data_IF_540731562233
#
_entry.id   IF_540731562233
#
_cell.length_a   1.000
_cell.length_b   1.000
_cell.length_c   1.000
_cell.angle_alpha   90.00
_cell.angle_beta   90.00
_cell.angle_gamma   90.00
#
_symmetry.space_group_name_H-M   'P 1'
#
loop_
_entity.id
_entity.type
_entity.pdbx_description
1 polymer ?
#
# COMPACT_ATOMS: atom_id res chain seq x y z
N UNK A 1 64.97 0.85 1.25
CA UNK A 1 65.78 1.65 1.35
C UNK A 1 64.75 2.87 2.41
N UNK A 2 65.40 2.91 2.92
CA UNK A 2 65.27 4.12 4.47
C UNK A 2 63.92 4.45 4.94
N UNK A 3 64.18 4.45 6.36
CA UNK A 3 62.82 4.66 7.35
C UNK A 3 63.54 6.11 7.59
N UNK A 4 62.79 7.37 8.29
CA UNK A 4 63.38 7.81 8.87
C UNK A 4 61.92 7.98 10.00
N UNK A 5 61.88 8.28 11.05
CA UNK A 5 61.72 8.19 12.82
C UNK A 5 61.98 9.62 13.05
N UNK A 6 61.19 10.66 13.39
CA UNK A 6 61.69 11.95 14.31
C UNK A 6 60.09 12.04 15.24
N UNK A 7 60.35 11.69 16.01
CA UNK A 7 60.36 11.75 17.83
C UNK A 7 60.02 13.25 18.38
N UNK A 8 59.58 13.05 19.90
CA UNK A 8 58.68 13.91 20.94
C UNK A 8 59.62 14.48 21.33
N UNK A 9 58.89 15.48 21.92
CA UNK A 9 59.21 16.63 23.17
C UNK A 9 59.54 17.73 22.70
N UNK A 10 58.76 18.67 23.85
CA UNK A 10 59.59 20.08 24.68
C UNK A 10 58.94 21.54 23.89
N UNK A 11 58.94 22.53 24.44
CA UNK A 11 58.97 22.80 25.97
C UNK A 11 57.54 23.80 25.75
N UNK A 12 57.06 23.77 27.41
CA UNK A 12 56.35 25.18 28.04
C UNK A 12 56.89 26.15 27.85
N UNK A 13 56.27 27.47 27.44
CA UNK A 13 56.17 28.82 28.02
C UNK A 13 54.80 29.29 28.29
N UNK A 14 54.67 29.29 29.41
CA UNK A 14 53.11 30.32 30.05
C UNK A 14 53.32 31.68 29.59
N UNK A 15 52.53 32.59 29.13
CA UNK A 15 52.34 33.65 29.39
C UNK A 15 50.86 34.25 30.22
N UNK A 16 50.91 34.63 31.11
CA UNK A 16 49.39 35.14 31.53
C UNK A 16 49.37 36.38 31.33
N UNK A 17 48.60 36.57 30.51
CA UNK A 17 47.32 37.87 30.48
C UNK A 17 46.08 37.86 30.70
N UNK A 18 45.58 38.46 31.66
CA UNK A 18 44.15 38.71 32.08
C UNK A 18 43.54 39.23 31.00
N UNK A 19 42.34 39.04 30.24
CA UNK A 19 40.80 39.40 29.78
C UNK A 19 39.55 38.79 30.29
N UNK A 20 39.21 39.44 30.23
CA UNK A 20 37.86 39.16 31.25
C UNK A 20 36.93 39.13 29.96
N UNK A 21 36.31 37.86 29.88
CA UNK A 21 35.36 37.46 28.96
C UNK A 21 34.40 37.91 29.88
N UNK A 22 33.50 38.66 28.69
CA UNK A 22 32.12 38.59 29.47
C UNK A 22 31.24 37.34 29.18
N UNK A 23 30.90 36.37 29.93
CA UNK A 23 30.57 34.89 29.83
C UNK A 23 28.84 35.34 28.96
N UNK A 24 29.12 35.57 27.79
CA UNK A 24 27.96 35.38 26.96
C UNK A 24 27.40 33.68 27.26
N UNK A 25 26.97 33.30 28.12
CA UNK A 25 26.11 32.06 28.62
C UNK A 25 25.42 31.92 27.23
N UNK A 26 25.69 30.72 26.11
CA UNK A 26 24.88 29.66 25.35
C UNK A 26 24.13 29.61 26.02
N UNK A 27 22.82 29.54 26.58
CA UNK A 27 22.15 28.78 26.76
C UNK A 27 21.64 27.61 25.68
N UNK A 28 22.48 26.52 26.43
CA UNK A 28 21.74 25.34 25.46
C UNK A 28 20.14 25.63 25.67
N UNK A 29 19.26 25.79 24.50
CA UNK A 29 18.12 25.22 25.22
C UNK A 29 17.83 23.75 25.04
N UNK A 30 17.65 23.58 26.22
CA UNK A 30 16.87 22.47 26.63
C UNK A 30 15.71 21.90 25.51
N UNK A 31 15.84 20.83 25.06
CA UNK A 31 15.08 20.28 23.65
C UNK A 31 13.90 20.12 24.85
N UNK A 32 12.74 20.55 24.89
CA UNK A 32 11.61 20.18 25.68
C UNK A 32 11.65 18.57 25.60
N UNK A 33 11.32 17.81 26.65
CA UNK A 33 11.14 16.77 26.61
C UNK A 33 9.90 16.49 25.76
N UNK A 34 9.29 15.43 24.72
CA UNK A 34 8.38 14.85 24.25
C UNK A 34 6.87 14.52 25.30
N UNK A 35 5.93 15.39 25.27
CA UNK A 35 4.92 15.11 26.04
C UNK A 35 3.74 14.66 25.01
N UNK A 36 3.11 13.56 25.31
CA UNK A 36 1.37 13.13 24.90
C UNK A 36 0.65 14.15 25.15
N UNK A 37 0.54 14.90 26.14
CA UNK A 37 -0.16 16.31 26.81
C UNK A 37 -0.20 17.33 25.95
N UNK A 38 1.20 17.47 25.04
CA UNK A 38 1.34 18.72 24.83
C UNK A 38 0.48 19.72 23.72
N UNK A 39 -0.90 19.12 23.06
CA UNK A 39 -1.69 19.76 22.07
C UNK A 39 -2.90 19.53 22.98
N UNK A 40 -3.33 19.34 24.28
CA UNK A 40 -4.64 18.97 25.71
C UNK A 40 -5.36 20.10 25.37
N UNK A 41 -6.63 19.44 25.06
CA UNK A 41 -7.41 20.74 24.66
C UNK A 41 -8.05 20.88 22.67
N UNK A 42 -7.15 20.52 22.18
CA UNK A 42 -6.97 20.29 20.79
C UNK A 42 -8.31 19.49 19.99
N UNK A 43 -8.91 19.63 19.11
CA UNK A 43 -9.29 18.76 18.51
C UNK A 43 -9.38 18.62 16.75
N UNK A 44 -9.02 17.19 16.37
CA UNK A 44 -8.58 16.39 15.31
C UNK A 44 -9.50 15.79 14.23
N UNK A 45 -9.71 15.92 13.36
CA UNK A 45 -10.51 15.55 12.08
C UNK A 45 -9.97 14.52 11.35
N UNK A 46 -10.03 13.23 11.38
CA UNK A 46 -9.60 12.13 10.33
C UNK A 46 -10.68 11.64 9.25
N UNK A 47 -9.62 11.81 7.90
CA UNK A 47 -10.60 11.62 7.08
C UNK A 47 -9.89 9.76 6.55
N UNK A 48 -11.06 8.40 6.94
CA UNK A 48 -10.47 7.00 6.26
C UNK A 48 -11.24 6.49 5.39
N UNK A 49 -10.40 5.72 4.63
CA UNK A 49 -11.20 4.87 3.59
C UNK A 49 -11.64 3.22 4.50
N UNK A 50 -13.12 2.67 4.08
CA UNK A 50 -13.64 1.56 4.70
C UNK A 50 -12.54 0.44 4.37
N UNK A 51 -11.55 0.26 5.69
CA UNK A 51 -10.58 -0.64 5.53
C UNK A 51 -10.46 -1.07 7.05
N UNK A 52 -10.42 -2.47 7.31
CA UNK A 52 -10.63 -3.79 8.47
C UNK A 52 -8.96 -2.19 9.53
N UNK A 53 -7.87 -1.76 8.46
CA UNK A 53 -7.27 -0.92 9.56
C UNK A 53 -7.96 0.40 10.07
N UNK A 54 -8.87 0.58 9.52
CA UNK A 54 -9.66 2.06 9.91
C UNK A 54 -10.28 1.48 11.17
N UNK A 55 -11.00 0.73 10.97
CA UNK A 55 -12.24 -0.18 11.84
C UNK A 55 -11.45 -0.65 13.36
N UNK A 56 -10.39 -1.14 12.91
CA UNK A 56 -9.28 -1.43 14.56
C UNK A 56 -8.84 -0.03 15.16
N UNK A 57 -8.34 1.15 14.26
CA UNK A 57 -7.90 2.11 14.86
C UNK A 57 -9.01 2.99 15.43
N UNK A 58 -10.21 2.97 15.18
CA UNK A 58 -11.49 3.79 15.50
C UNK A 58 -11.85 3.14 16.90
N UNK A 59 -11.71 1.75 17.17
CA UNK A 59 -12.26 1.22 18.51
C UNK A 59 -11.29 1.30 19.61
N UNK A 60 -9.88 2.43 19.19
CA UNK A 60 -8.90 2.46 20.06
C UNK A 60 -8.46 3.95 20.38
N UNK A 61 -9.78 4.56 19.08
CA UNK A 61 -9.47 6.49 19.19
C UNK A 61 -9.85 7.04 21.14
N UNK A 62 -10.55 5.98 21.43
CA UNK A 62 -11.45 6.93 22.72
C UNK A 62 -10.00 6.58 23.60
N UNK A 63 -8.58 5.42 24.33
CA UNK A 63 -7.36 5.42 24.62
C UNK A 63 -6.91 6.63 24.40
N UNK A 64 -6.66 7.14 23.38
CA UNK A 64 -6.03 7.91 22.18
C UNK A 64 -6.07 9.69 23.15
N UNK A 65 -7.83 9.65 23.11
CA UNK A 65 -8.31 10.79 23.23
C UNK A 65 -8.00 11.03 24.49
N UNK A 66 -8.13 9.61 26.04
CA UNK A 66 -8.17 9.55 27.23
C UNK A 66 -6.30 9.96 27.11
N UNK A 67 -5.04 9.28 26.87
CA UNK A 67 -3.96 9.61 27.45
C UNK A 67 -3.43 11.25 26.44
N UNK A 68 -4.13 11.63 25.66
CA UNK A 68 -3.75 13.24 24.99
C UNK A 68 -4.58 14.32 25.51
N UNK A 69 -5.52 13.59 26.09
CA UNK A 69 -6.30 15.26 26.24
C UNK A 69 -6.81 15.92 25.05
N UNK A 70 -6.59 14.70 23.38
CA UNK A 70 -7.61 15.76 22.50
C UNK A 70 -8.73 15.10 21.84
N UNK A 71 -9.53 15.38 21.39
CA UNK A 71 -10.78 15.13 20.60
C UNK A 71 -10.45 14.46 19.35
N UNK A 72 -10.69 13.45 18.84
CA UNK A 72 -11.09 12.72 17.24
C UNK A 72 -12.65 12.94 17.25
N UNK A 73 -12.36 13.21 15.85
CA UNK A 73 -13.75 13.29 14.92
C UNK A 73 -12.90 12.32 13.35
N UNK A 74 -13.82 11.84 13.02
CA UNK A 74 -13.81 10.98 11.78
C UNK A 74 -14.76 10.85 10.95
N UNK A 75 -14.27 10.54 9.76
CA UNK A 75 -15.27 9.87 8.62
C UNK A 75 -14.91 9.02 7.98
N UNK A 76 -15.78 8.12 7.56
CA UNK A 76 -15.52 6.67 7.06
C UNK A 76 -16.10 6.54 5.06
N UNK A 77 -15.71 6.46 4.19
CA UNK A 77 -16.22 7.18 3.08
C UNK A 77 -15.46 5.23 1.98
N UNK A 78 -16.17 4.89 1.28
CA UNK A 78 -16.09 3.61 0.70
C UNK A 78 -14.79 4.59 -0.27
N UNK A 79 -13.98 2.85 -0.39
CA UNK A 79 -12.66 3.83 -1.26
C UNK A 79 -13.23 3.83 -2.79
N UNK A 80 -14.06 3.31 -3.61
CA UNK A 80 -14.16 3.68 -5.08
C UNK A 80 -14.62 5.33 -4.71
N UNK A 81 -15.41 6.63 -3.24
CA UNK A 81 -15.75 7.47 -3.28
C UNK A 81 -14.52 8.15 -2.95
N UNK A 82 -13.56 7.76 -1.65
CA UNK A 82 -12.70 8.27 -0.65
C UNK A 82 -11.60 9.00 -1.42
N UNK A 83 -10.98 8.49 -2.37
CA UNK A 83 -9.82 9.17 -3.42
C UNK A 83 -10.64 9.96 -4.01
N UNK A 84 -11.62 10.11 -4.95
CA UNK A 84 -12.40 11.46 -5.45
C UNK A 84 -12.46 12.38 -4.25
N UNK A 85 -13.28 12.24 -3.58
CA UNK A 85 -14.04 13.25 -2.43
C UNK A 85 -12.98 13.64 -1.70
N UNK A 86 -11.75 13.10 -1.10
CA UNK A 86 -10.24 13.56 -0.73
C UNK A 86 -9.19 14.58 -1.59
N UNK A 87 -9.44 14.40 -2.85
CA UNK A 87 -8.40 14.64 -4.18
C UNK A 87 -9.52 15.98 -4.46
N UNK A 88 -10.80 15.93 -4.17
CA UNK A 88 -11.79 17.42 -4.41
C UNK A 88 -11.31 18.32 -3.07
N UNK A 89 -11.60 17.75 -2.05
CA UNK A 89 -11.18 18.38 -0.75
C UNK A 89 -9.93 19.41 -0.84
N UNK A 90 -8.69 18.17 -0.86
CA UNK A 90 -7.14 18.61 -0.73
C UNK A 90 -7.07 19.95 -1.93
N UNK A 91 -7.57 19.63 -3.17
CA UNK A 91 -8.11 20.84 -4.42
C UNK A 91 -8.30 22.15 -3.68
N UNK A 92 -9.43 21.97 -3.18
CA UNK A 92 -9.96 23.55 -3.02
C UNK A 92 -9.20 24.01 -1.62
N UNK A 93 -8.41 23.17 -1.25
CA UNK A 93 -7.30 24.21 -0.46
C UNK A 93 -8.36 23.72 1.69
N UNK A 94 -9.10 22.79 1.48
CA UNK A 94 -9.76 22.43 2.57
C UNK A 94 -9.05 22.04 4.07
N UNK A 95 -8.58 22.71 4.74
CA UNK A 95 -8.40 22.14 5.96
C UNK A 95 -8.91 21.72 7.32
N UNK A 96 -10.28 20.86 6.64
CA UNK A 96 -11.26 20.97 7.96
C UNK A 96 -11.05 19.10 7.92
N UNK A 97 -9.72 17.99 7.20
CA UNK A 97 -9.13 17.49 8.01
C UNK A 97 -7.55 17.58 8.04
N UNK A 98 -7.49 17.09 9.11
CA UNK A 98 -6.00 17.04 9.20
C UNK A 98 -5.15 15.58 9.59
N UNK A 99 -5.73 14.74 9.22
CA UNK A 99 -5.07 13.11 8.98
C UNK A 99 -6.16 12.76 7.81
N UNK A 100 -5.36 12.12 7.33
CA UNK A 100 -6.43 11.12 6.32
C UNK A 100 -5.09 9.85 5.69
N UNK A 101 -6.31 8.59 5.29
CA UNK A 101 -5.43 7.80 4.78
C UNK A 101 -5.50 8.05 3.61
N UNK A 102 -4.08 7.95 2.81
CA UNK A 102 -3.42 7.24 1.10
C UNK A 102 -2.77 6.65 1.20
N UNK A 103 -2.69 6.37 -0.29
CA UNK A 103 -1.22 5.41 -0.93
C UNK A 103 -0.91 5.88 -1.86
N UNK A 104 0.17 5.39 -2.43
CA UNK A 104 1.41 5.75 -3.04
C UNK A 104 1.46 6.42 -4.53
N UNK A 105 0.08 6.27 -5.07
CA UNK A 105 -0.11 6.98 -6.35
C UNK A 105 -0.95 8.43 -6.02
N UNK A 106 -1.75 8.24 -5.18
CA UNK A 106 -2.43 10.02 -4.61
C UNK A 106 -1.47 10.28 -4.02
N UNK A 107 0.03 10.03 -3.17
CA UNK A 107 0.85 10.96 -2.73
C UNK A 107 2.09 12.21 -3.92
N UNK A 108 1.85 11.23 -5.01
CA UNK A 108 2.24 12.48 -5.57
C UNK A 108 1.41 12.71 -6.38
N UNK A 109 0.33 13.31 -6.83
CA UNK A 109 -0.34 14.40 -6.70
C UNK A 109 -0.62 15.52 -5.75
N UNK A 110 -0.85 14.69 -4.62
CA UNK A 110 -1.08 15.72 -3.36
C UNK A 110 0.43 16.48 -3.60
N UNK A 111 1.41 15.73 -2.94
CA UNK A 111 2.72 16.10 -3.19
C UNK A 111 2.69 17.85 -3.97
N UNK A 112 2.96 17.30 -5.21
CA UNK A 112 2.48 18.13 -6.59
C UNK A 112 1.86 19.40 -6.10
N UNK A 113 1.08 19.41 -5.60
CA UNK A 113 -0.33 20.47 -5.29
C UNK A 113 0.23 21.28 -4.38
N UNK A 114 1.26 20.22 -3.14
CA UNK A 114 1.76 20.85 -1.84
C UNK A 114 0.12 20.90 -0.85
N UNK A 115 -0.56 19.71 -1.01
CA UNK A 115 -1.74 19.43 -0.24
C UNK A 115 -1.51 18.31 0.96
N UNK A 116 -0.20 17.92 0.45
CA UNK A 116 0.13 16.71 2.17
C UNK A 116 1.32 17.06 2.34
N UNK A 117 1.63 17.17 3.83
CA UNK A 117 2.47 18.03 4.87
C UNK A 117 3.70 16.70 4.46
N UNK A 118 5.41 17.21 4.64
CA UNK A 118 6.35 16.60 4.73
C UNK A 118 6.28 16.33 5.72
N UNK A 119 6.53 15.08 6.35
CA UNK A 119 6.64 14.43 7.63
C UNK A 119 8.18 14.80 8.67
N UNK A 120 8.94 14.32 7.87
CA UNK A 120 10.47 14.03 8.26
C UNK A 120 10.58 15.70 9.21
N UNK A 121 10.56 16.41 9.16
CA UNK A 121 10.90 17.34 10.25
C UNK A 121 10.12 17.56 11.70
N UNK A 122 9.37 16.47 11.65
CA UNK A 122 8.73 15.89 12.46
C UNK A 122 9.52 15.01 13.16
N UNK A 123 9.88 14.13 12.24
CA UNK A 123 10.14 12.87 12.94
C UNK A 123 11.32 13.44 13.39
N UNK A 124 12.31 14.15 12.74
CA UNK A 124 13.60 14.92 13.35
C UNK A 124 13.52 15.27 14.49
N UNK A 125 12.50 16.15 15.06
CA UNK A 125 12.05 16.67 16.22
C UNK A 125 12.00 15.96 17.39
N UNK A 126 12.60 15.70 18.47
CA UNK A 126 12.18 14.86 19.73
C UNK A 126 11.60 15.46 20.47
N UNK A 127 11.09 17.08 20.56
CA UNK A 127 9.62 17.27 21.21
C UNK A 127 8.51 16.99 21.15
N UNK A 128 8.58 16.20 19.24
CA UNK A 128 7.36 15.94 18.78
C UNK A 128 7.25 14.68 18.45
N UNK A 129 8.19 13.59 18.70
CA UNK A 129 8.31 12.71 18.32
C UNK A 129 8.46 11.72 19.62
N UNK A 130 7.59 10.86 19.89
CA UNK A 130 7.91 9.92 20.58
C UNK A 130 8.99 9.08 21.01
N UNK A 131 10.39 9.06 21.93
CA UNK A 131 11.43 8.18 21.71
C UNK A 131 10.82 7.02 21.39
N UNK A 132 9.86 6.50 21.99
CA UNK A 132 9.67 4.98 21.91
C UNK A 132 9.03 4.69 20.54
N UNK A 133 8.58 5.61 19.80
CA UNK A 133 8.08 5.44 18.07
C UNK A 133 8.71 4.49 17.51
N UNK A 134 10.08 4.85 17.02
CA UNK A 134 11.11 3.84 16.84
C UNK A 134 10.68 4.05 15.05
N UNK A 135 11.17 5.11 14.23
CA UNK A 135 11.30 5.11 12.81
C UNK A 135 11.58 3.83 12.05
N UNK A 136 12.75 3.63 12.91
CA UNK A 136 13.38 2.40 12.04
C UNK A 136 13.09 0.85 12.00
N UNK A 137 11.77 0.44 12.78
CA UNK A 137 11.42 -0.10 12.86
C UNK A 137 10.57 -0.59 11.89
N UNK A 138 10.37 0.37 11.44
CA UNK A 138 9.61 0.28 9.80
C UNK A 138 10.27 -0.72 8.52
N UNK A 139 9.58 -1.13 7.74
CA UNK A 139 9.91 -1.73 6.27
C UNK A 139 10.54 -0.53 5.79
N UNK A 140 11.95 -0.89 5.44
CA UNK A 140 12.27 0.27 4.08
C UNK A 140 11.95 0.28 3.33
N UNK A 141 11.33 -0.65 2.50
CA UNK A 141 10.96 -0.24 1.34
C UNK A 141 9.17 0.20 1.76
N UNK A 142 9.16 -0.21 2.72
CA UNK A 142 7.24 0.40 2.58
C UNK A 142 7.45 2.25 3.02
N UNK A 143 8.62 2.14 3.82
CA UNK A 143 9.25 3.46 3.98
C UNK A 143 9.48 4.54 2.81
N UNK A 144 10.29 3.78 2.15
CA UNK A 144 10.33 4.29 0.99
C UNK A 144 9.51 4.67 -0.14
N UNK A 145 8.32 3.69 -0.48
CA UNK A 145 6.93 3.73 -1.53
C UNK A 145 6.63 5.47 -1.27
N UNK A 146 6.32 5.65 0.14
CA UNK A 146 6.24 7.04 1.12
C UNK A 146 7.34 8.19 0.34
N UNK A 147 8.19 7.82 -0.19
CA UNK A 147 9.16 9.13 -0.70
C UNK A 147 9.02 9.69 -2.01
N UNK A 148 9.25 10.57 -1.90
CA UNK A 148 9.29 11.23 -3.35
C UNK A 148 9.52 12.63 -4.04
N UNK A 149 10.84 12.87 -4.75
CA UNK A 149 11.80 14.39 -5.09
C UNK A 149 10.56 15.18 -5.53
N UNK A 150 9.39 14.78 -6.14
CA UNK A 150 8.54 16.12 -6.83
C UNK A 150 8.47 15.33 -8.46
N UNK A 151 9.98 14.57 -8.79
CA UNK A 151 10.14 14.51 -10.03
C UNK A 151 9.14 13.53 -10.88
N UNK A 152 8.88 13.97 -11.66
CA UNK A 152 7.99 12.92 -12.77
C UNK A 152 8.40 11.84 -13.19
N UNK A 153 8.21 11.02 -13.27
CA UNK A 153 8.59 9.85 -13.88
C UNK A 153 10.17 9.22 -13.30
N UNK A 154 10.19 9.70 -11.91
CA UNK A 154 11.51 9.28 -11.29
C UNK A 154 11.20 9.65 -9.90
N UNK A 155 12.39 9.71 -8.93
CA UNK A 155 12.86 9.77 -7.95
C UNK A 155 11.75 9.27 -6.80
N UNK A 156 11.26 8.18 -6.99
CA UNK A 156 10.68 7.44 -5.71
C UNK A 156 11.49 6.76 -4.49
N UNK A 157 11.42 7.13 -3.69
CA UNK A 157 12.25 6.36 -2.63
C UNK A 157 13.25 7.28 -2.26
N UNK A 158 13.04 8.74 -2.84
CA UNK A 158 14.32 9.47 -2.24
C UNK A 158 13.19 11.38 -2.00
N UNK A 159 13.86 12.06 -1.19
CA UNK A 159 13.45 13.31 -0.93
C UNK A 159 12.30 13.21 0.23
N UNK A 160 11.37 14.68 0.56
CA UNK A 160 10.31 14.10 1.31
C UNK A 160 9.79 13.10 1.46
N UNK A 161 9.35 12.53 3.08
CA UNK A 161 8.34 11.71 3.53
C UNK A 161 7.14 12.39 3.98
N UNK A 162 6.10 11.71 2.80
CA UNK A 162 4.98 11.96 3.01
C UNK A 162 3.95 11.71 3.73
N UNK A 163 3.58 10.24 3.97
CA UNK A 163 2.91 9.73 4.67
C UNK A 163 3.84 8.57 5.37
N UNK A 164 3.29 8.23 6.57
CA UNK A 164 3.36 7.06 7.28
C UNK A 164 2.87 5.29 7.41
N UNK A 165 3.46 4.45 6.71
CA UNK A 165 3.05 3.22 5.90
C UNK A 165 2.16 2.51 7.35
N UNK A 166 1.08 1.90 7.56
CA UNK A 166 0.19 1.32 8.49
C UNK A 166 -0.65 0.14 7.91
N UNK A 167 -0.20 -0.44 6.45
CA UNK A 167 -0.98 -1.10 6.12
C UNK A 167 0.01 -1.38 4.65
N UNK A 168 0.52 -2.97 5.20
CA UNK A 168 1.21 -3.61 3.39
C UNK A 168 0.39 -4.83 2.86
N UNK A 169 0.16 -4.34 1.30
CA UNK A 169 -0.46 -5.46 0.29
C UNK A 169 0.05 -6.25 -0.11
N UNK A 170 0.46 -7.09 -0.56
CA UNK A 170 1.15 -8.20 -1.62
C UNK A 170 -0.17 -8.75 -2.38
N UNK A 171 0.19 -9.31 -2.97
CA UNK A 171 -1.21 -9.88 -4.26
C UNK A 171 -0.35 -11.58 -4.72
N UNK A 172 -1.09 -12.14 -4.16
CA UNK A 172 -1.33 -13.74 -4.06
C UNK A 172 -2.36 -14.61 -4.21
N UNK A 173 -2.43 -15.80 -4.84
CA UNK A 173 -3.23 -16.81 -5.11
C UNK A 173 -3.69 -17.59 -3.63
N UNK A 174 -5.30 -17.34 -3.62
CA UNK A 174 -6.33 -18.20 -2.78
C UNK A 174 -6.87 -18.89 -3.04
N UNK A 175 -6.94 -20.19 -2.70
CA UNK A 175 -7.44 -21.49 -3.32
C UNK A 175 -7.84 -22.49 -2.41
N UNK A 176 -9.56 -22.94 -2.98
CA UNK A 176 -9.84 -24.11 -2.31
C UNK A 176 -9.22 -25.55 -2.54
N UNK A 177 -8.46 -25.55 -1.28
CA UNK A 177 -7.13 -26.30 -1.17
C UNK A 177 -8.19 -27.91 -0.92
N UNK A 178 -9.62 -28.01 -0.50
CA UNK A 178 -10.28 -28.75 -0.26
C UNK A 178 -11.31 -29.14 -2.07
N UNK A 179 -11.41 -28.56 -2.72
CA UNK A 179 -11.95 -28.67 -4.60
C UNK A 179 -10.36 -28.69 -5.06
N UNK A 180 -9.66 -28.62 -5.03
CA UNK A 180 -8.20 -28.79 -5.65
C UNK A 180 -7.85 -30.73 -5.30
N UNK A 181 -8.34 -30.97 -4.15
CA UNK A 181 -7.84 -32.05 -3.63
C UNK A 181 -8.80 -33.24 -4.17
N UNK A 182 -10.12 -33.24 -4.21
CA UNK A 182 -11.08 -33.94 -4.64
C UNK A 182 -10.82 -33.65 -6.16
N UNK A 183 -10.53 -32.50 -7.27
CA UNK A 183 -10.38 -32.87 -8.62
C UNK A 183 -9.53 -33.29 -9.05
N UNK A 184 -8.75 -33.67 -8.29
CA UNK A 184 -6.98 -33.96 -8.26
C UNK A 184 -6.26 -33.06 -9.25
N UNK A 185 -6.53 -31.47 -8.98
CA UNK A 185 -5.97 -30.45 -9.32
C UNK A 185 -4.85 -30.02 -9.09
N UNK A 186 -3.47 -29.69 -9.34
CA UNK A 186 -2.17 -29.06 -8.62
C UNK A 186 -2.48 -27.73 -8.76
N UNK A 187 -1.99 -26.84 -7.21
CA UNK A 187 -1.70 -25.82 -7.08
C UNK A 187 -0.94 -25.26 -8.20
N UNK A 188 -1.84 -23.78 -9.42
CA UNK A 188 -1.08 -23.79 -10.46
C UNK A 188 0.51 -22.75 -9.72
N UNK A 189 1.68 -22.79 -10.71
CA UNK A 189 2.75 -22.01 -11.00
C UNK A 189 2.79 -20.62 -12.01
N UNK A 190 2.01 -21.07 -12.67
CA UNK A 190 2.26 -20.07 -13.70
C UNK A 190 0.91 -19.67 -14.02
N UNK A 191 0.61 -18.25 -14.71
CA UNK A 191 -0.60 -17.66 -15.39
C UNK A 191 -1.28 -18.64 -15.99
N UNK A 192 -0.73 -19.87 -17.18
CA UNK A 192 -1.42 -20.79 -18.29
C UNK A 192 -1.63 -21.49 -17.32
N UNK A 193 -1.28 -21.97 -16.72
CA UNK A 193 -1.98 -23.62 -15.48
C UNK A 193 -3.20 -22.56 -14.57
N UNK A 194 -3.27 -21.36 -14.11
CA UNK A 194 -4.14 -20.49 -13.29
C UNK A 194 -5.39 -20.66 -14.13
N UNK A 195 -5.44 -20.14 -15.37
CA UNK A 195 -6.30 -20.04 -16.26
C UNK A 195 -6.70 -21.44 -16.82
N UNK A 196 -6.38 -22.48 -16.79
CA UNK A 196 -6.04 -23.93 -17.12
C UNK A 196 -7.30 -24.55 -16.02
N UNK A 197 -6.50 -24.43 -15.04
CA UNK A 197 -7.01 -24.75 -13.99
C UNK A 197 -8.31 -24.14 -13.46
N UNK A 198 -8.92 -22.91 -13.26
CA UNK A 198 -9.65 -21.55 -13.23
C UNK A 198 -10.83 -22.11 -14.24
N UNK A 199 -10.85 -22.68 -15.73
CA UNK A 199 -11.75 -23.06 -16.51
C UNK A 199 -12.69 -24.44 -16.60
N UNK A 200 -11.22 -25.14 -15.96
CA UNK A 200 -11.31 -26.73 -15.71
C UNK A 200 -12.51 -27.08 -14.30
N UNK A 201 -12.49 -26.36 -13.70
CA UNK A 201 -13.22 -26.22 -12.03
C UNK A 201 -14.24 -25.15 -12.04
N UNK A 202 -14.37 -24.24 -13.62
CA UNK A 202 -15.72 -23.47 -13.80
C UNK A 202 -16.77 -24.57 -13.88
N UNK A 203 -17.72 -24.55 -12.86
CA UNK A 203 -19.34 -24.96 -12.70
C UNK A 203 -18.82 -26.19 -12.30
N UNK A 204 -17.71 -26.26 -11.13
CA UNK A 204 -17.40 -27.36 -10.14
C UNK A 204 -18.60 -27.75 -9.44
N UNK A 205 -18.79 -28.69 -8.85
CA UNK A 205 -19.59 -28.93 -7.75
C UNK A 205 -19.55 -29.48 -6.78
N UNK A 206 -19.28 -29.25 -5.81
CA UNK A 206 -19.11 -29.33 -4.19
C UNK A 206 -20.42 -29.37 -3.07
N UNK A 207 -20.96 -30.25 -2.80
CA UNK A 207 -22.15 -29.96 -1.47
C UNK A 207 -23.28 -29.61 -2.60
N UNK A 208 -23.92 -28.63 -1.84
CA UNK A 208 -24.79 -28.24 -3.26
C UNK A 208 -24.36 -27.07 -3.93
N UNK A 209 -23.48 -26.66 -3.77
CA UNK A 209 -22.92 -25.20 -4.79
C UNK A 209 -22.18 -25.31 -5.84
N UNK A 210 -22.70 -24.88 -6.98
CA UNK A 210 -21.88 -24.62 -7.95
C UNK A 210 -20.86 -23.77 -8.36
N UNK A 211 -19.70 -23.55 -8.19
CA UNK A 211 -18.54 -22.49 -8.22
C UNK A 211 -17.80 -22.35 -9.52
N UNK A 212 -17.82 -20.77 -9.22
CA UNK A 212 -16.76 -20.24 -10.33
C UNK A 212 -15.50 -20.50 -10.21
N UNK A 213 -14.65 -21.18 -11.61
CA UNK A 213 -13.09 -21.23 -11.78
C UNK A 213 -12.38 -20.11 -10.66
N UNK A 214 -12.90 -18.63 -10.74
CA UNK A 214 -12.14 -17.47 -10.74
C UNK A 214 -12.78 -16.44 -10.00
N UNK A 215 -12.06 -15.99 -8.87
CA UNK A 215 -12.66 -14.84 -9.08
C UNK A 215 -11.52 -13.61 -8.65
N UNK A 216 -11.89 -12.66 -8.91
CA UNK A 216 -11.28 -11.33 -8.81
C UNK A 216 -11.59 -9.63 -9.23
N UNK A 217 -10.87 -9.08 -9.78
CA UNK A 217 -11.86 -7.25 -9.68
C UNK A 217 -11.73 -7.01 -10.97
N UNK A 218 -12.76 -7.07 -11.55
CA UNK A 218 -12.94 -6.78 -12.82
C UNK A 218 -13.23 -5.37 -13.09
N UNK A 219 -13.81 -4.43 -12.32
CA UNK A 219 -14.13 -3.10 -12.27
C UNK A 219 -13.42 -2.37 -12.83
N UNK A 220 -13.96 -0.91 -13.13
CA UNK A 220 -13.25 0.43 -13.70
C UNK A 220 -12.74 1.37 -13.30
N UNK A 221 -11.49 0.94 -12.36
CA UNK A 221 -10.83 1.55 -11.14
C UNK A 221 -9.50 1.93 -11.43
N UNK A 222 -8.46 2.44 -11.91
CA UNK A 222 -7.25 2.83 -11.28
C UNK A 222 -6.17 1.53 -10.56
N UNK A 223 -6.64 1.15 -9.34
CA UNK A 223 -6.23 0.49 -8.48
C UNK A 223 -5.92 -0.91 -9.75
N UNK A 224 -6.77 -0.96 -9.88
CA UNK A 224 -6.39 -2.44 -11.01
C UNK A 224 -5.42 -2.94 -11.70
N UNK A 225 -5.08 -1.82 -11.73
CA UNK A 225 -3.21 -1.76 -12.53
C UNK A 225 -2.41 -2.23 -11.34
N UNK A 226 -2.40 -2.33 -10.00
CA UNK A 226 -1.62 -2.21 -8.95
C UNK A 226 -1.90 -4.07 -8.63
N UNK A 227 -3.29 -4.50 -8.62
CA UNK A 227 -3.51 -5.55 -7.87
C UNK A 227 -3.38 -6.67 -8.57
N UNK A 228 -4.84 -7.71 -8.71
CA UNK A 228 -4.62 -8.88 -9.47
C UNK A 228 -4.10 -8.87 -10.84
N UNK A 229 -4.70 -7.49 -11.64
CA UNK A 229 -4.26 -7.73 -13.36
C UNK A 229 -3.13 -6.83 -13.03
N UNK A 230 -2.53 -6.06 -11.97
CA UNK A 230 -1.22 -5.68 -11.86
C UNK A 230 -0.49 -6.58 -12.17
N UNK A 231 -0.30 -7.45 -11.27
CA UNK A 231 0.48 -8.73 -10.76
C UNK A 231 0.56 -9.89 -12.02
N UNK A 232 -0.62 -10.28 -13.21
CA UNK A 232 -0.51 -10.23 -14.38
C UNK A 232 0.13 -9.46 -15.45
N UNK A 233 0.22 -8.57 -15.58
CA UNK A 233 1.22 -7.38 -16.42
C UNK A 233 2.66 -7.94 -15.85
N UNK A 234 2.87 -7.39 -14.45
CA UNK A 234 4.27 -7.76 -14.12
C UNK A 234 5.10 -9.09 -14.29
N UNK A 235 4.53 -10.01 -14.52
CA UNK A 235 4.68 -11.71 -15.19
C UNK A 235 5.08 -11.52 -16.51
N UNK A 236 4.27 -10.74 -16.83
CA UNK A 236 4.53 -10.84 -18.79
C UNK A 236 5.46 -9.53 -18.93
N UNK A 237 6.02 -8.62 -18.10
CA UNK A 237 6.69 -7.63 -18.31
C UNK A 237 6.77 -6.53 -18.64
N UNK A 238 5.39 -6.30 -18.41
CA UNK A 238 4.34 -4.52 -19.04
C UNK A 238 5.25 -3.88 -18.35
N UNK A 239 5.19 -2.34 -18.56
CA UNK A 239 5.62 -1.26 -17.96
C UNK A 239 4.39 -0.38 -18.06
N UNK A 240 4.15 1.02 -17.57
CA UNK A 240 3.73 2.19 -17.81
C UNK A 240 4.35 3.03 -19.49
N UNK A 241 5.32 2.86 -19.05
CA UNK A 241 6.13 3.98 -20.27
C UNK A 241 6.83 2.82 -20.83
N UNK A 242 6.96 3.31 -22.68
CA UNK A 242 8.20 2.92 -23.49
C UNK A 242 9.53 4.08 -22.96
N UNK A 243 10.60 3.65 -23.43
CA UNK A 243 11.66 3.78 -23.09
C UNK A 243 11.58 5.79 -23.86
N UNK A 244 10.83 5.76 -24.97
CA UNK A 244 10.41 7.57 -25.16
C UNK A 244 9.71 8.10 -24.08
N UNK A 245 9.35 7.44 -23.44
CA UNK A 245 8.70 8.59 -22.04
C UNK A 245 6.93 8.15 -22.52
N UNK A 246 5.94 7.50 -24.07
CA UNK A 246 4.92 7.84 -24.06
C UNK A 246 4.76 6.31 -23.35
N UNK A 247 3.01 6.25 -23.19
CA UNK A 247 2.41 5.29 -22.80
C UNK A 247 2.53 3.91 -23.35
N UNK A 248 3.18 2.84 -22.40
CA UNK A 248 3.37 1.18 -22.37
C UNK A 248 2.29 0.54 -22.66
N UNK A 249 0.69 1.32 -22.35
CA UNK A 249 -0.42 0.22 -22.25
C UNK A 249 -0.45 -0.36 -23.51
N UNK A 250 -0.51 -0.50 -24.57
CA UNK A 250 -0.73 -0.90 -26.17
C UNK A 250 0.47 -1.66 -26.51
N UNK A 251 1.85 -1.66 -25.69
CA UNK A 251 2.72 -2.40 -25.59
C UNK A 251 2.42 -3.85 -25.49
N UNK A 252 2.96 -5.01 -26.59
CA UNK A 252 2.88 -6.77 -26.68
C UNK A 252 2.54 -6.95 -25.45
N UNK A 253 3.58 -6.83 -24.36
CA UNK A 253 3.52 -7.14 -23.40
C UNK A 253 2.03 -6.99 -22.28
N UNK A 254 1.66 -5.46 -22.44
CA UNK A 254 0.33 -5.15 -21.94
C UNK A 254 -0.95 -5.73 -22.92
N UNK A 255 -0.59 -5.80 -24.16
CA UNK A 255 -1.89 -6.56 -24.44
C UNK A 255 -1.83 -8.15 -24.30
N UNK A 256 -1.08 -8.93 -24.25
CA UNK A 256 -1.21 -10.50 -23.73
C UNK A 256 -1.50 -10.31 -22.80
N UNK A 257 -1.19 -9.86 -21.72
CA UNK A 257 -1.30 -10.08 -20.48
C UNK A 257 -2.57 -9.46 -19.40
N UNK A 258 -3.03 -8.72 -20.75
CA UNK A 258 -4.61 -8.37 -20.63
C UNK A 258 -5.45 -9.36 -20.79
N UNK A 259 -4.90 -9.84 -22.06
CA UNK A 259 -6.14 -11.06 -22.82
C UNK A 259 -5.89 -12.36 -21.58
N UNK A 260 -4.72 -12.66 -21.35
CA UNK A 260 -4.63 -13.54 -20.03
C UNK A 260 -5.58 -12.70 -18.56
N UNK A 261 -5.53 -12.04 -18.31
CA UNK A 261 -6.34 -11.36 -17.49
C UNK A 261 -7.97 -11.68 -18.38
N UNK A 262 -8.18 -11.29 -18.95
CA UNK A 262 -9.63 -11.46 -19.54
C UNK A 262 -9.88 -13.27 -19.49
N UNK A 263 -9.16 -14.10 -19.56
CA UNK A 263 -9.51 -15.95 -19.32
C UNK A 263 -9.90 -16.14 -18.10
N UNK A 264 -9.18 -15.56 -17.04
CA UNK A 264 -9.19 -15.48 -15.51
C UNK A 264 -10.87 -15.19 -15.76
N UNK A 265 -11.02 -13.87 -15.78
CA UNK A 265 -12.13 -13.26 -15.81
C UNK A 265 -13.49 -14.02 -16.60
N UNK A 266 -13.57 -14.50 -17.61
CA UNK A 266 -14.26 -15.75 -18.43
C UNK A 266 -14.70 -16.77 -17.98
N UNK A 267 -13.27 -17.05 -16.00
CA UNK A 267 -13.87 -18.33 -15.52
C UNK A 267 -14.52 -18.08 -14.21
N UNK A 268 -15.10 -16.74 -14.21
CA UNK A 268 -15.27 -16.27 -13.07
C UNK A 268 -16.99 -15.89 -12.98
N UNK A 269 -18.34 -15.24 -12.19
CA UNK A 269 -19.20 -15.13 -12.33
C UNK A 269 -19.73 -14.13 -13.43
N UNK A 270 -20.94 -14.11 -13.16
CA UNK A 270 -21.36 -13.60 -14.60
C UNK A 270 -21.52 -12.11 -14.67
N UNK A 271 -21.32 -11.57 -13.35
CA UNK A 271 -21.31 -10.08 -12.75
C UNK A 271 -20.11 -9.59 -12.31
N UNK A 272 -19.05 -10.24 -12.42
CA UNK A 272 -17.57 -9.95 -12.40
C UNK A 272 -16.98 -8.81 -12.60
N UNK A 273 -17.43 -7.66 -13.99
CA UNK A 273 -17.53 -7.16 -14.36
C UNK A 273 -17.37 -5.79 -13.37
N UNK A 274 -18.46 -5.94 -11.96
CA UNK A 274 -18.96 -5.14 -11.19
C UNK A 274 -18.15 -4.91 -10.12
N UNK A 275 -16.98 -6.13 -9.89
CA UNK A 275 -16.64 -6.57 -8.19
C UNK A 275 -15.19 -5.68 -8.52
N UNK A 276 -15.43 -5.40 -7.41
CA UNK A 276 -14.22 -4.40 -6.16
C UNK A 276 -13.72 -5.55 -5.62
N UNK A 277 -12.68 -5.25 -4.46
CA UNK A 277 -12.31 -5.82 -3.90
C UNK A 277 -13.21 -6.45 -2.73
N UNK A 278 -14.16 -6.25 -2.38
CA UNK A 278 -15.15 -6.38 -1.45
C UNK A 278 -16.07 -7.37 -1.70
N UNK A 279 -16.36 -7.12 -2.99
CA UNK A 279 -17.15 -8.39 -3.74
C UNK A 279 -15.74 -9.27 -4.15
N UNK A 280 -15.29 -9.13 -4.24
CA UNK A 280 -14.23 -9.94 -4.58
C UNK A 280 -13.91 -10.80 -3.10
N UNK A 281 -13.76 -10.83 -2.23
CA UNK A 281 -13.11 -10.97 -0.96
C UNK A 281 -14.83 -11.59 -0.69
N UNK A 282 -15.78 -11.48 -0.66
CA UNK A 282 -17.20 -11.50 -0.32
C UNK A 282 -17.29 -13.11 -0.73
N UNK A 283 -17.03 -13.12 -2.39
CA UNK A 283 -17.73 -14.01 -3.40
C UNK A 283 -16.42 -15.60 -2.95
N UNK A 284 -15.47 -15.28 -2.55
CA UNK A 284 -14.53 -15.93 -2.22
C UNK A 284 -14.53 -16.81 -0.39
N UNK A 285 -15.11 -15.93 -0.06
CA UNK A 285 -14.97 -16.06 1.81
C UNK A 285 -16.41 -17.31 1.70
N UNK A 286 -17.17 -16.75 1.14
CA UNK A 286 -18.62 -17.64 0.82
C UNK A 286 -18.38 -18.67 0.01
N UNK A 287 -17.46 -19.22 -0.18
CA UNK A 287 -17.25 -20.68 -1.31
C UNK A 287 -17.83 -20.55 -2.23
N UNK A 288 -17.98 -19.51 -3.25
CA UNK A 288 -18.50 -19.66 -4.80
C UNK A 288 -17.76 -19.57 -5.92
N UNK A 289 -16.28 -19.68 -5.21
CA UNK A 289 -15.35 -19.15 -6.26
C UNK A 289 -13.88 -20.46 -5.76
N UNK A 290 -13.44 -20.89 -6.93
CA UNK A 290 -12.13 -21.63 -6.59
C UNK A 290 -10.84 -21.23 -6.46
N UNK A 291 -10.47 -20.19 -7.04
CA UNK A 291 -9.28 -19.04 -7.52
C UNK A 291 -9.93 -17.96 -7.08
N UNK A 292 -9.09 -16.99 -6.16
CA UNK A 292 -8.63 -15.70 -5.65
C UNK A 292 -7.37 -15.27 -6.47
N UNK A 293 -6.73 -14.18 -6.92
CA UNK A 293 -5.94 -13.48 -7.15
C UNK A 293 -6.02 -12.24 -6.52
N UNK A 294 -5.84 -11.52 -5.57
CA UNK A 294 -5.94 -10.78 -4.73
C UNK A 294 -5.38 -9.86 -3.31
N UNK A 295 -5.29 -9.37 -2.95
CA UNK A 295 -4.39 -8.69 -1.94
C UNK A 295 -4.60 -10.30 -0.40
N UNK A 296 -3.04 -10.60 -0.46
CA UNK A 296 -3.12 -11.18 0.89
C UNK A 296 -3.42 -11.16 2.28
N UNK A 297 -3.37 -9.84 2.50
CA UNK A 297 -4.86 -9.47 3.72
C UNK A 297 -5.67 -10.45 4.08
N UNK A 298 -6.33 -10.47 2.64
CA UNK A 298 -7.85 -10.87 2.58
C UNK A 298 -7.75 -12.46 3.21
N UNK A 299 -6.79 -12.73 3.76
CA UNK A 299 -6.73 -13.97 4.76
C UNK A 299 -7.52 -14.42 5.95
N UNK A 300 -7.36 -12.71 6.72
CA UNK A 300 -8.16 -12.58 8.11
C UNK A 300 -9.86 -12.60 7.91
N UNK A 301 -10.50 -12.41 6.85
CA UNK A 301 -11.87 -12.54 6.21
C UNK A 301 -11.78 -13.98 5.93
N UNK A 302 -11.23 -14.78 5.42
CA UNK A 302 -11.47 -15.95 4.70
C UNK A 302 -11.13 -16.94 6.14
N UNK A 303 -10.48 -16.96 6.90
CA UNK A 303 -9.79 -17.55 8.06
C UNK A 303 -10.75 -17.45 9.75
N UNK A 304 -11.69 -16.65 9.45
CA UNK A 304 -12.73 -16.20 10.11
C UNK A 304 -14.00 -16.75 10.20
N UNK A 305 -14.35 -17.71 11.09
CA UNK A 305 -15.48 -18.33 10.88
C UNK A 305 -16.87 -17.63 11.15
N UNK A 306 -16.56 -15.95 11.78
CA UNK A 306 -18.21 -15.29 11.42
C UNK A 306 -18.14 -14.84 10.32
N UNK A 307 -17.31 -14.92 9.49
CA UNK A 307 -17.27 -13.99 7.95
C UNK A 307 -17.30 -14.86 6.97
N UNK A 308 -16.47 -16.29 6.80
CA UNK A 308 -16.32 -17.43 6.05
C UNK A 308 -17.11 -18.68 5.96
N UNK A 309 -17.30 -19.03 5.14
CA UNK A 309 -17.72 -20.30 5.06
C UNK A 309 -16.52 -21.66 4.54
N UNK A 310 -15.27 -20.80 4.35
CA UNK A 310 -14.01 -22.02 3.66
C UNK A 310 -12.89 -21.36 4.83
N UNK A 311 -13.54 -21.48 6.34
CA UNK A 311 -12.38 -21.55 7.29
C UNK A 311 -12.16 -23.27 7.22
N UNK A 312 -10.55 -23.07 6.95
CA UNK A 312 -9.54 -24.13 7.04
C UNK A 312 -9.55 -24.98 6.14
N UNK A 313 -10.45 -24.55 4.54
CA UNK A 313 -10.24 -25.23 3.27
C UNK A 313 -9.40 -24.22 2.15
N UNK A 314 -8.57 -22.71 2.37
CA UNK A 314 -8.21 -22.11 2.00
C UNK A 314 -6.64 -22.58 1.50
N UNK A 315 -6.28 -22.71 0.76
CA UNK A 315 -4.48 -22.75 0.74
C UNK A 315 -4.14 -21.72 0.06
N UNK A 316 -3.07 -21.65 0.30
CA UNK A 316 -2.04 -20.24 -0.01
C UNK A 316 -0.99 -20.19 -1.02
N UNK A 317 -0.85 -19.74 -2.31
CA UNK A 317 0.34 -20.19 -3.28
C UNK A 317 0.76 -18.32 -3.34
N UNK A 318 2.15 -18.47 -4.06
CA UNK A 318 2.84 -17.20 -4.33
C UNK A 318 1.79 -16.89 -5.65
N UNK A 319 1.84 -15.30 -5.88
CA UNK A 319 1.47 -15.07 -7.78
C UNK A 319 1.96 -15.85 -8.68
N UNK A 320 1.21 -16.18 -9.81
CA UNK A 320 1.52 -17.21 -10.82
C UNK A 320 2.83 -16.24 -11.54
N UNK A 321 3.76 -17.26 -11.76
CA UNK A 321 4.91 -16.86 -13.16
C UNK A 321 4.07 -16.58 -14.73
N UNK A 322 4.85 -15.40 -15.21
CA UNK A 322 4.57 -15.38 -16.71
C UNK A 322 6.37 -15.48 -17.16
N UNK A 323 6.00 -14.85 -18.70
CA UNK A 323 7.10 -14.86 -19.35
C UNK A 323 8.44 -13.95 -18.72
N UNK A 324 8.16 -13.17 -17.94
CA UNK A 324 9.28 -12.61 -16.92
C UNK A 324 9.05 -12.85 -15.73
N UNK A 325 9.15 -14.01 -15.21
CA UNK A 325 8.99 -14.30 -13.87
C UNK A 325 7.69 -14.03 -13.64
N UNK A 326 8.16 -13.99 -11.68
CA UNK A 326 7.41 -13.62 -10.84
C UNK A 326 7.04 -12.36 -10.39
N UNK A 327 5.91 -11.44 -10.44
CA UNK A 327 6.14 -10.31 -9.62
C UNK A 327 4.97 -9.98 -9.29
N UNK A 328 4.66 -8.99 -8.00
CA UNK A 328 3.62 -8.93 -7.47
C UNK A 328 3.52 -7.39 -6.76
N UNK A 329 2.43 -6.71 -7.55
CA UNK A 329 2.13 -5.04 -7.08
C UNK A 329 2.35 -5.38 -5.67
N UNK A 330 2.55 -3.99 -5.02
CA UNK A 330 2.16 -4.15 -4.24
C UNK A 330 1.18 -2.34 -3.87
N UNK A 331 0.52 -2.33 -2.66
CA UNK A 331 -0.39 -1.24 -2.01
C UNK A 331 0.37 -0.69 -0.77
N UNK A 332 0.06 -0.06 -0.11
CA UNK A 332 0.64 0.52 1.13
C UNK A 332 -0.95 1.53 1.35
N UNK A 333 -1.74 0.97 2.36
CA UNK A 333 -2.84 2.34 3.18
C UNK A 333 -1.47 3.24 4.26
N UNK A 334 -1.48 4.40 4.02
CA UNK A 334 -0.34 5.42 4.98
C UNK A 334 -1.47 6.17 5.62
N UNK A 335 -0.81 7.07 6.23
CA UNK A 335 -1.44 8.19 7.09
C UNK A 335 -0.83 9.66 6.35
N UNK A 336 -1.24 10.73 5.64
CA UNK A 336 -0.70 11.51 5.47
C UNK A 336 -1.84 12.17 6.31
N UNK A 337 -0.77 13.56 5.80
CA UNK A 337 -1.32 14.89 7.13
C UNK A 337 -1.72 15.92 5.86
N UNK A 338 -2.64 16.36 6.48
CA UNK A 338 -3.12 17.94 5.45
C UNK A 338 -2.53 18.91 5.78
N UNK A 339 -1.37 19.59 4.55
CA UNK A 339 -0.88 20.59 4.46
C UNK A 339 -1.29 21.88 5.03
N UNK A 340 -2.76 21.88 4.46
CA UNK A 340 -4.21 22.84 5.00
C UNK A 340 -4.37 23.01 6.43
N UNK A 341 -3.72 21.35 7.55
CA UNK A 341 -3.95 21.54 8.75
C UNK A 341 -3.58 23.03 9.65
N UNK A 342 -4.47 23.20 10.39
CA UNK A 342 -4.16 24.42 11.46
C UNK A 342 -3.88 23.45 12.90
N UNK A 343 -3.76 22.33 13.06
CA UNK A 343 -3.34 21.39 13.60
C UNK A 343 -2.72 20.48 13.83
N UNK A 344 -1.45 20.72 13.31
CA UNK A 344 -0.06 19.71 12.62
C UNK A 344 0.12 18.58 13.67
N UNK A 345 0.95 19.61 14.85
CA UNK A 345 1.25 18.75 15.65
C UNK A 345 0.62 18.05 16.30
N UNK A 346 -1.04 18.01 16.49
CA UNK A 346 -2.01 17.25 16.92
C UNK A 346 -1.87 15.84 16.24
N UNK A 347 -2.18 16.58 14.75
CA UNK A 347 -2.05 15.46 13.73
C UNK A 347 -1.22 14.55 13.89
N UNK A 348 0.46 14.92 14.23
CA UNK A 348 1.23 14.05 14.54
C UNK A 348 1.57 13.43 15.69
N UNK A 349 0.50 14.00 16.58
CA UNK A 349 0.68 12.93 17.61
C UNK A 349 -0.61 11.74 17.44
N UNK A 350 -1.17 12.06 16.61
CA UNK A 350 -1.97 10.69 16.18
C UNK A 350 -1.25 9.77 15.40
N UNK A 351 -0.85 10.27 14.15
CA UNK A 351 0.45 9.45 13.48
C UNK A 351 1.02 8.55 13.72
N UNK A 352 1.72 8.72 15.00
CA UNK A 352 2.90 8.22 15.63
C UNK A 352 1.93 7.55 16.58
N UNK A 353 1.08 7.80 17.34
CA UNK A 353 -0.04 6.96 18.15
C UNK A 353 -0.22 5.44 17.30
N UNK A 354 -0.99 5.73 16.15
CA UNK A 354 -1.61 4.83 15.09
C UNK A 354 -0.40 4.46 14.77
N UNK A 355 0.75 4.43 14.48
CA UNK A 355 2.12 3.60 14.04
C UNK A 355 2.87 3.21 14.92
N UNK A 356 2.52 3.37 15.98
CA UNK A 356 3.27 2.44 17.22
C UNK A 356 3.23 1.29 17.15
N UNK A 357 4.45 0.72 17.60
CA UNK A 357 4.43 -0.74 18.10
C UNK A 357 3.07 -1.30 18.54
N UNK A 358 3.05 -0.90 19.45
CA UNK A 358 1.60 -0.96 20.72
C UNK A 358 0.42 -1.79 19.91
N UNK A 359 0.62 -0.06 19.34
CA UNK A 359 -1.39 0.06 18.52
C UNK A 359 -1.39 -0.91 17.29
N UNK A 360 -0.30 -1.11 15.97
CA UNK A 360 -0.21 -1.95 15.34
C UNK A 360 0.16 -3.49 15.50
N UNK A 361 0.65 -3.67 16.90
CA UNK A 361 0.39 -4.92 17.38
C UNK A 361 -1.04 -5.16 17.55
N UNK A 362 -1.71 -4.75 18.23
CA UNK A 362 -3.14 -5.03 18.49
C UNK A 362 -4.35 -4.88 17.27
N UNK A 363 -4.08 -4.36 16.32
CA UNK A 363 -4.65 -4.10 15.23
C UNK A 363 -4.81 -5.61 14.52
N UNK A 364 -3.21 -6.50 14.66
CA UNK A 364 -3.44 -7.45 14.30
C UNK A 364 -5.01 -8.37 14.88
N UNK A 365 -5.50 -8.35 15.75
CA UNK A 365 -6.47 -8.98 16.26
C UNK A 365 -7.74 -8.45 15.58
N UNK A 366 -7.54 -7.77 14.44
CA UNK A 366 -8.86 -7.01 13.72
C UNK A 366 -8.37 -7.11 12.38
N UNK A 367 -7.56 -7.60 12.23
CA UNK A 367 -7.10 -8.62 10.52
C UNK A 367 -6.71 -7.45 10.03
N UNK A 368 -6.00 -7.03 10.82
CA UNK A 368 -4.68 -6.34 10.24
C UNK A 368 -3.12 -6.78 10.35
N UNK A 369 -3.30 -7.79 9.40
CA UNK A 369 -2.20 -8.91 9.50
C UNK A 369 -0.70 -8.44 8.47
N UNK A 370 -1.11 -7.64 7.82
CA UNK A 370 0.41 -7.04 6.87
C UNK A 370 0.93 -5.59 7.69
N UNK A 371 1.79 -5.86 9.15
CA UNK A 371 1.45 -4.55 9.56
C UNK A 371 3.20 -3.93 9.23
N UNK A 372 3.37 -3.13 8.84
CA UNK A 372 4.65 -2.53 7.91
C UNK A 372 5.82 -2.50 8.94
N UNK A 373 5.97 -2.84 10.28
CA UNK A 373 6.93 -2.83 11.45
C UNK A 373 7.68 -4.68 11.53
N UNK A 374 8.85 -4.20 11.44
CA UNK A 374 9.40 -5.20 11.54
C UNK A 374 8.73 -6.44 12.44
N UNK A 375 9.36 -5.22 13.94
CA UNK A 375 8.84 -6.27 15.33
C UNK A 375 7.62 -6.67 15.36
N UNK A 376 6.39 -6.02 14.74
CA UNK A 376 5.03 -6.53 14.87
C UNK A 376 5.12 -7.96 13.69
N UNK A 377 5.70 -7.42 12.57
CA UNK A 377 5.77 -8.82 11.59
C UNK A 377 5.95 -9.97 12.43
N UNK A 378 6.88 -9.90 13.06
CA UNK A 378 7.72 -10.90 13.84
C UNK A 378 7.04 -11.65 14.96
N UNK A 379 6.08 -10.49 15.53
CA UNK A 379 5.41 -10.86 16.90
C UNK A 379 5.00 -12.24 17.17
N UNK A 380 4.91 -12.59 18.55
CA UNK A 380 3.98 -13.73 19.07
C UNK A 380 2.48 -13.69 19.07
N UNK A 381 2.14 -12.29 18.35
CA UNK A 381 0.68 -11.89 18.53
C UNK A 381 0.40 -12.55 16.95
N UNK A 382 1.14 -11.92 15.50
CA UNK A 382 0.79 -11.99 14.80
C UNK A 382 1.19 -13.71 14.25
N UNK A 383 2.54 -14.18 14.75
CA UNK A 383 2.69 -15.46 14.16
C UNK A 383 1.48 -16.88 15.31
N UNK A 384 0.89 -16.23 16.48
CA UNK A 384 -0.60 -17.13 16.80
C UNK A 384 -2.10 -16.54 15.98
N UNK A 385 -2.17 -15.43 15.13
CA UNK A 385 -3.06 -14.95 14.83
C UNK A 385 -3.23 -15.71 13.65
N UNK A 386 -2.06 -15.60 12.85
CA UNK A 386 -1.89 -16.70 11.61
C UNK A 386 -2.02 -18.29 11.73
N UNK A 387 -1.64 -18.54 12.98
CA UNK A 387 -1.55 -20.18 13.64
C UNK A 387 -2.63 -20.78 12.71
N UNK A 388 -2.43 -21.90 12.18
CA UNK A 388 -3.25 -22.93 11.47
C UNK A 388 -3.56 -22.64 9.99
N UNK A 389 -2.91 -21.08 9.35
CA UNK A 389 -3.77 -21.06 8.12
C UNK A 389 -2.80 -21.81 7.06
N UNK A 390 -2.61 -22.43 7.13
CA UNK A 390 -1.33 -23.28 6.31
C UNK A 390 -0.08 -22.74 6.16
N UNK A 391 0.49 -22.57 4.60
CA UNK A 391 1.40 -22.21 4.15
C UNK A 391 1.16 -20.67 4.06
N UNK A 392 0.06 -19.73 4.20
CA UNK A 392 -0.24 -18.32 4.70
C UNK A 392 1.14 -17.29 5.18
N UNK A 393 2.29 -17.66 6.41
CA UNK A 393 2.94 -16.69 6.81
C UNK A 393 4.15 -16.86 5.53
N UNK A 394 4.54 -18.01 5.20
CA UNK A 394 5.60 -18.38 4.03
C UNK A 394 5.60 -17.54 3.09
N UNK A 395 3.71 -17.99 2.29
CA UNK A 395 3.74 -16.85 1.19
C UNK A 395 3.72 -15.76 1.23
N UNK A 396 2.99 -14.91 2.69
CA UNK A 396 2.96 -13.31 2.71
C UNK A 396 4.65 -13.13 2.73
N UNK A 397 5.37 -13.89 3.51
CA UNK A 397 6.42 -13.15 3.92
C UNK A 397 7.63 -13.39 2.73
N UNK A 398 7.43 -14.66 2.09
CA UNK A 398 8.19 -14.89 0.32
C UNK A 398 8.31 -13.48 -0.11
N UNK A 399 6.74 -13.35 -0.52
CA UNK A 399 6.02 -12.36 -1.41
C UNK A 399 6.70 -11.12 -1.54
N UNK A 400 6.23 -10.53 -0.08
CA UNK A 400 6.83 -8.95 0.42
C UNK A 400 8.37 -9.40 -0.03
N UNK A 401 8.94 -9.97 0.41
CA UNK A 401 10.94 -10.15 0.71
C UNK A 401 11.25 -10.36 -0.96
N UNK A 402 10.81 -10.61 -1.95
CA UNK A 402 11.24 -11.27 -2.73
C UNK A 402 10.50 -10.67 -4.53
N UNK A 403 9.10 -10.19 -4.26
CA UNK A 403 8.31 -10.53 -5.38
C UNK A 403 7.62 -8.81 -5.24
N UNK A 404 7.03 -8.43 -4.24
CA UNK A 404 6.13 -7.56 -4.12
C UNK A 404 7.07 -6.23 -3.96
N UNK A 405 6.73 -5.28 -5.37
CA UNK A 405 7.76 -3.82 -5.46
C UNK A 405 6.38 -2.87 -6.34
N UNK A 406 6.62 -1.92 -5.50
CA UNK A 406 6.14 -0.71 -6.21
C UNK A 406 6.78 -0.33 -7.54
N UNK A 407 6.35 -0.61 -9.03
CA UNK A 407 6.97 -0.78 -10.02
C UNK A 407 6.30 0.41 -10.95
N UNK A 408 5.75 1.28 -11.19
CA UNK A 408 5.00 2.16 -11.89
C UNK A 408 6.04 3.16 -11.61
N UNK A 409 6.20 4.02 -12.49
CA UNK A 409 6.80 5.70 -12.18
C UNK A 409 6.01 6.90 -11.82
N UNK A 410 6.34 7.59 -10.61
CA UNK A 410 5.79 8.76 -9.86
C UNK A 410 4.99 9.53 -11.62
N UNK A 411 3.67 9.60 -11.24
CA UNK A 411 3.13 10.53 -12.15
C UNK A 411 2.12 11.60 -11.41
N UNK A 412 1.93 12.85 -11.57
CA UNK A 412 0.61 13.52 -10.81
C UNK A 412 -0.14 13.03 -11.29
N UNK A 413 -0.90 12.55 -12.42
CA UNK A 413 -1.66 11.93 -12.99
C UNK A 413 -1.81 10.55 -13.20
N UNK A 414 -1.06 9.81 -12.33
CA UNK A 414 -1.46 8.22 -12.53
C UNK A 414 -2.81 8.02 -12.70
N UNK A 415 -3.69 8.26 -11.73
CA UNK A 415 -5.08 7.85 -11.09
C UNK A 415 -5.95 8.25 -12.49
N UNK A 416 -5.53 9.09 -13.08
CA UNK A 416 -6.31 9.66 -14.51
C UNK A 416 -5.99 8.39 -15.68
N UNK A 417 -4.64 8.14 -15.55
CA UNK A 417 -3.67 7.80 -16.79
C UNK A 417 -4.46 6.65 -16.24
N UNK A 418 -4.53 5.70 -15.02
CA UNK A 418 -5.16 4.16 -14.47
C UNK A 418 -6.37 4.10 -14.99
N UNK A 419 -7.63 4.54 -14.55
CA UNK A 419 -8.69 5.01 -15.16
C UNK A 419 -8.72 4.76 -16.44
N UNK A 420 -7.88 5.38 -17.23
CA UNK A 420 -8.02 4.78 -19.23
C UNK A 420 -7.65 3.52 -19.19
N UNK A 421 -6.68 3.19 -18.59
CA UNK A 421 -6.63 1.90 -18.80
C UNK A 421 -7.64 0.57 -18.38
N UNK A 422 -7.92 0.83 -17.18
CA UNK A 422 -9.04 0.25 -16.55
C UNK A 422 -9.92 0.23 -17.58
N UNK A 423 -10.54 0.86 -17.81
CA UNK A 423 -11.42 1.18 -18.70
C UNK A 423 -11.36 0.23 -19.87
N UNK A 424 -10.31 0.30 -20.45
CA UNK A 424 -9.92 -0.59 -21.85
C UNK A 424 -9.56 -1.98 -21.42
N UNK A 425 -9.28 -2.15 -19.94
CA UNK A 425 -9.82 -3.57 -20.45
C UNK A 425 -11.01 -3.82 -19.78
N UNK A 426 -11.43 -3.24 -18.91
CA UNK A 426 -13.27 -3.60 -18.91
C UNK A 426 -13.83 -3.66 -20.22
N UNK A 427 -14.09 -3.06 -21.05
CA UNK A 427 -14.60 -2.27 -22.22
C UNK A 427 -13.80 -4.01 -23.20
N UNK A 428 -12.72 -4.01 -23.22
CA UNK A 428 -12.72 -5.93 -23.94
C UNK A 428 -13.14 -6.60 -23.20
N UNK A 429 -13.06 -6.55 -22.10
CA UNK A 429 -13.68 -7.81 -21.44
C UNK A 429 -15.10 -8.04 -21.70
N UNK A 430 -16.12 -7.18 -21.34
CA UNK A 430 -17.37 -6.73 -21.76
C UNK A 430 -17.80 -7.01 -23.02
N UNK A 431 -17.49 -6.16 -24.18
CA UNK A 431 -17.58 -6.17 -25.41
C UNK A 431 -16.65 -7.17 -26.00
N UNK A 432 -16.20 -7.74 -25.91
CA UNK A 432 -15.24 -8.98 -26.67
C UNK A 432 -14.21 -8.34 -27.64
N UNK A 433 -14.28 -7.16 -27.26
CA UNK A 433 -13.47 -6.53 -28.25
C UNK A 433 -11.60 -6.88 -28.38
N UNK A 434 -10.58 -6.94 -29.21
CA UNK A 434 -9.12 -7.51 -28.88
C UNK A 434 -9.15 -5.93 -28.20
N UNK A 435 -8.19 -6.89 -26.90
CA UNK A 435 -7.25 -6.05 -25.94
C UNK A 435 -6.38 -5.12 -26.97
N UNK A 436 -6.25 -5.82 -27.76
CA UNK A 436 -4.98 -4.63 -28.65
C UNK A 436 -5.70 -3.12 -29.15
N UNK A 437 -7.03 -2.76 -29.85
CA UNK A 437 -7.94 -2.22 -30.30
C UNK A 437 -8.24 -0.83 -29.08
N UNK A 438 -8.66 -1.63 -27.77
CA UNK A 438 -9.19 -0.79 -26.61
C UNK A 438 -7.55 -0.21 -26.08
N UNK A 439 -6.70 -1.33 -25.70
CA UNK A 439 -5.49 -0.88 -24.91
C UNK A 439 -4.74 0.60 -26.08
N UNK A 440 -4.56 0.11 -27.19
CA UNK A 440 -3.97 1.33 -27.83
C UNK A 440 -4.93 2.88 -28.13
N UNK A 441 -6.41 2.61 -28.14
CA UNK A 441 -6.98 3.65 -27.85
C UNK A 441 -6.66 4.36 -26.00
N UNK A 442 -6.70 3.46 -25.42
CA UNK A 442 -6.12 4.19 -24.04
C UNK A 442 -4.98 4.94 -23.78
N UNK A 443 -4.17 4.49 -25.14
CA UNK A 443 -2.56 4.80 -24.83
C UNK A 443 -2.36 6.10 -25.00
N UNK A 444 -3.17 6.36 -26.41
CA UNK A 444 -3.42 7.82 -26.86
C UNK A 444 -3.86 8.74 -26.17
N UNK A 445 -4.98 8.41 -25.03
CA UNK A 445 -5.66 9.22 -24.00
C UNK A 445 -4.74 9.24 -23.12
N UNK A 446 -3.91 8.19 -22.82
CA UNK A 446 -2.53 8.36 -21.23
C UNK A 446 -1.86 9.56 -22.21
N UNK A 447 -1.28 9.40 -23.29
CA UNK A 447 -0.23 10.25 -23.77
C UNK A 447 -0.69 11.47 -23.83
N UNK A 448 -2.19 11.74 -23.95
CA UNK A 448 -2.48 13.28 -23.75
C UNK A 448 -2.85 14.04 -22.54
N UNK A 449 -3.18 12.80 -21.47
CA UNK A 449 -3.20 13.33 -20.04
C UNK A 449 -1.47 13.73 -19.77
N UNK A 450 -0.70 12.72 -20.15
CA UNK A 450 0.51 12.94 -19.31
C UNK A 450 1.40 14.19 -19.77
N UNK A 451 0.87 14.81 -21.51
CA UNK A 451 1.72 15.86 -22.26
C UNK A 451 1.34 17.03 -21.33
N UNK A 452 -0.07 16.90 -20.84
CA UNK A 452 -1.02 18.22 -19.97
C UNK A 452 0.34 18.35 -18.28
N UNK A 453 0.68 17.30 -18.53
CA UNK A 453 1.11 16.56 -16.70
C UNK A 453 2.97 17.58 -17.06
N UNK A 454 3.71 17.25 -18.05
CA UNK A 454 4.88 17.64 -18.69
C UNK A 454 4.82 18.91 -18.87
N UNK A 455 4.10 19.63 -19.55
CA UNK A 455 3.59 21.19 -19.63
C UNK A 455 3.66 21.84 -18.39
N UNK A 456 2.93 21.67 -16.93
CA UNK A 456 2.94 22.22 -15.88
C UNK A 456 4.22 21.59 -14.78
N UNK A 457 5.09 20.51 -15.04
CA UNK A 457 5.67 20.78 -14.58
C UNK A 457 7.00 21.71 -14.43
#
# INVERSE_FOLDING_TARGET
MQLNKFSRRETLRAVVGGSVAAGMGVRAACAADFNWLQQKGDQINIGFSAHPMADALITMIPEFEKMTGLKVTYSITPENDFFTKLTSQLAAGDGSLDVYMCGPATIWQYAKGKWIENLQPYIDNPALTAPAWDFSDLFPNAVKVNRWTGQQFGGLGRGPLYAIPMNEEGYSIAYRQDVLAKAGVAVPQTVDELIAAAHKLNGYKIDEKTLSGFVGRGQEFWPTLITGYGTILLAYGAKDLKPDGSSAADSPESIEATRKWIELLKAGPSDIASYGWQQAQANFAAGNSVFLLDADHMAAVFEDPKQSQVVGKVGYALEPSGPAGRGSGIWLWSLGMNAFSKRKNAAWLFIQWASSKQIMTRTVAFGNINPPRQSVASSPQMTKYVSGWGDYNKIWSTNLSKYAAWRWNPSTNFTQAGDRWALAVQQAFVSGKDPAVTLKAAAQDINAIMARSRANA
#
